data_IF_077617122546
#
_entry.id   IF_077617122546
#
_cell.length_a   1.000
_cell.length_b   1.000
_cell.length_c   1.000
_cell.angle_alpha   90.00
_cell.angle_beta   90.00
_cell.angle_gamma   90.00
#
_symmetry.space_group_name_H-M   'P 1'
#
loop_
_entity.id
_entity.type
_entity.pdbx_description
1 polymer ?
#
# COMPACT_ATOMS: atom_id res chain seq x y z
N UNK A 1 -14.95 -6.53 6.03
CA UNK A 1 -14.85 -5.45 5.06
C UNK A 1 -13.25 -5.41 4.51
N UNK A 2 -13.04 -5.42 3.10
CA UNK A 2 -11.68 -6.29 2.83
C UNK A 2 -11.42 -4.71 1.82
N UNK A 3 -9.85 -4.53 1.76
CA UNK A 3 -9.47 -2.91 1.29
C UNK A 3 -8.89 -3.83 -0.06
N UNK A 4 -9.25 -3.77 -1.23
CA UNK A 4 -8.12 -4.64 -2.43
C UNK A 4 -7.61 -3.53 -2.96
N UNK A 5 -6.04 -3.61 -3.33
CA UNK A 5 -5.38 -2.53 -4.04
C UNK A 5 -4.50 -3.60 -5.25
N UNK A 6 -4.08 -2.86 -6.35
CA UNK A 6 -3.42 -3.61 -7.07
C UNK A 6 -1.69 -3.25 -7.21
N UNK A 7 -1.15 -2.47 -6.31
CA UNK A 7 0.14 -2.30 -5.95
C UNK A 7 0.65 -2.48 -5.03
N UNK A 8 1.80 -2.50 -4.28
CA UNK A 8 2.50 -2.29 -2.85
C UNK A 8 2.67 -1.00 -2.67
N UNK A 9 2.56 -0.15 -2.91
CA UNK A 9 2.88 1.48 -2.94
C UNK A 9 1.61 1.51 -2.11
N UNK A 10 0.22 0.95 -2.89
CA UNK A 10 -1.14 1.64 -2.49
C UNK A 10 -1.02 0.70 -1.36
N UNK A 11 -0.73 -0.67 -1.37
CA UNK A 11 -1.04 -1.59 -0.07
C UNK A 11 -0.45 -0.81 1.29
N UNK A 12 0.99 -0.74 1.13
CA UNK A 12 1.41 0.32 2.73
C UNK A 12 1.07 1.56 3.04
N UNK A 13 0.46 2.42 1.91
CA UNK A 13 0.20 3.81 2.08
C UNK A 13 -1.21 3.41 3.06
N UNK A 14 -2.24 2.07 2.58
CA UNK A 14 -3.44 1.99 3.25
C UNK A 14 -3.45 1.13 4.70
N UNK A 15 -2.23 0.32 5.09
CA UNK A 15 -1.88 -0.34 6.12
C UNK A 15 -1.69 0.63 6.82
N UNK A 16 -0.77 1.72 6.33
CA UNK A 16 -0.15 3.05 7.11
C UNK A 16 -1.36 3.53 7.59
N UNK A 17 -2.18 4.33 6.79
CA UNK A 17 -3.23 4.88 7.13
C UNK A 17 -4.50 4.13 7.87
N UNK A 18 -4.76 2.88 7.73
CA UNK A 18 -5.18 2.35 8.69
C UNK A 18 -4.36 2.16 10.33
N UNK A 19 -3.26 2.11 10.34
CA UNK A 19 -2.88 2.45 11.72
C UNK A 19 -2.30 3.91 12.66
N UNK A 20 -2.33 4.73 11.26
CA UNK A 20 -2.29 6.10 11.80
C UNK A 20 -3.95 6.90 11.65
N UNK A 21 -4.73 6.39 10.92
CA UNK A 21 -6.36 7.10 10.77
C UNK A 21 -6.94 6.94 12.07
N UNK A 22 -7.01 6.96 13.01
CA UNK A 22 -7.98 7.22 13.51
C UNK A 22 -8.37 8.91 14.35
N UNK A 23 -9.09 9.10 14.72
CA UNK A 23 -9.26 10.62 14.76
C UNK A 23 -8.49 10.87 16.25
N UNK A 24 -7.51 11.81 15.83
CA UNK A 24 -6.91 12.30 17.29
C UNK A 24 -5.23 11.61 16.79
N UNK A 25 -5.29 10.66 15.77
CA UNK A 25 -4.16 9.81 16.18
C UNK A 25 -3.22 10.07 15.02
N UNK A 26 -3.13 11.44 14.47
CA UNK A 26 -2.46 12.11 13.23
C UNK A 26 -1.15 12.33 14.32
N UNK A 27 0.10 11.63 14.14
CA UNK A 27 1.57 12.07 14.83
C UNK A 27 1.92 13.02 13.54
N UNK A 28 1.90 14.05 13.10
CA UNK A 28 2.23 14.93 12.36
C UNK A 28 3.46 15.36 12.82
N UNK A 29 5.02 14.27 12.12
CA UNK A 29 5.89 15.04 12.50
C UNK A 29 6.64 16.05 11.57
N UNK A 30 6.47 17.05 12.15
CA UNK A 30 6.50 18.28 11.57
C UNK A 30 8.59 18.37 11.47
N UNK A 31 9.24 18.29 10.87
CA UNK A 31 10.59 18.37 10.51
C UNK A 31 10.65 19.43 10.60
N UNK A 32 11.14 20.58 11.24
CA UNK A 32 11.79 21.59 11.39
C UNK A 32 13.20 21.74 10.45
N UNK A 33 13.33 21.97 9.35
CA UNK A 33 14.86 22.43 8.43
C UNK A 33 15.05 23.45 9.72
N UNK A 34 16.60 23.45 10.07
CA UNK A 34 16.57 24.55 10.13
C UNK A 34 17.20 25.49 8.81
N UNK A 35 17.38 26.73 9.18
CA UNK A 35 17.48 27.24 8.12
C UNK A 35 18.92 27.09 7.54
N UNK A 36 19.45 27.28 6.44
CA UNK A 36 21.16 27.67 6.14
C UNK A 36 22.01 27.75 7.11
N UNK A 37 21.44 29.41 7.58
CA UNK A 37 22.61 29.61 8.80
C UNK A 37 22.36 29.01 10.26
N UNK A 38 21.26 27.90 10.16
CA UNK A 38 21.64 27.02 11.25
C UNK A 38 20.42 27.50 12.52
N UNK A 39 19.87 28.72 12.26
CA UNK A 39 18.78 29.39 13.39
C UNK A 39 17.86 28.20 13.20
N UNK A 40 17.62 28.63 14.72
CA UNK A 40 15.69 27.71 15.03
C UNK A 40 14.70 28.53 14.77
N UNK A 41 14.00 27.98 14.30
CA UNK A 41 12.27 29.41 14.34
C UNK A 41 11.90 29.42 15.83
N UNK A 42 11.41 30.43 15.41
CA UNK A 42 10.54 31.31 16.63
C UNK A 42 9.86 30.51 16.97
N UNK A 43 9.65 30.59 18.20
CA UNK A 43 8.40 29.83 19.08
C UNK A 43 6.66 30.32 18.36
N UNK A 44 6.95 31.47 17.57
CA UNK A 44 5.56 32.03 17.37
C UNK A 44 5.75 31.72 15.93
N UNK A 45 6.84 31.53 15.14
CA UNK A 45 6.66 30.50 13.61
C UNK A 45 6.60 29.35 13.31
N UNK A 46 6.98 28.25 14.71
CA UNK A 46 6.50 27.33 14.95
C UNK A 46 4.75 26.82 15.52
N UNK A 47 4.82 27.93 16.19
CA UNK A 47 3.35 27.51 16.31
C UNK A 47 2.33 27.75 15.00
N UNK A 48 2.55 29.44 14.29
CA UNK A 48 1.11 29.31 13.13
C UNK A 48 2.10 28.39 12.56
N UNK A 49 3.21 27.43 11.87
CA UNK A 49 2.72 26.49 11.37
C UNK A 49 1.88 25.17 11.87
N UNK A 50 2.36 25.07 12.31
CA UNK A 50 1.61 24.35 13.98
C UNK A 50 -0.40 24.29 13.56
N UNK A 51 -0.54 25.46 13.33
CA UNK A 51 -1.93 25.79 12.88
C UNK A 51 -2.36 25.49 11.68
N UNK A 52 -1.80 25.61 10.82
CA UNK A 52 -1.75 26.07 9.25
C UNK A 52 -2.06 23.93 9.01
N UNK A 53 -0.87 23.58 9.79
CA UNK A 53 -0.52 22.07 9.31
C UNK A 53 -2.16 21.31 10.11
N UNK A 54 -2.88 21.88 11.81
CA UNK A 54 -4.00 21.15 11.96
C UNK A 54 -4.64 21.59 11.04
N UNK A 55 -4.83 23.36 10.60
CA UNK A 55 -6.70 22.84 9.52
C UNK A 55 -6.13 22.05 8.46
N UNK A 56 -5.42 22.25 7.89
CA UNK A 56 -5.04 21.28 6.50
C UNK A 56 -5.50 20.06 7.09
N UNK A 57 -5.23 19.18 7.97
CA UNK A 57 -5.43 17.82 8.85
C UNK A 57 -6.73 18.01 8.91
N UNK A 58 -7.83 18.99 9.64
CA UNK A 58 -9.00 18.86 9.35
C UNK A 58 -9.87 19.21 8.60
N UNK A 59 -9.72 19.77 7.27
CA UNK A 59 -9.77 19.74 6.00
C UNK A 59 -9.42 18.27 5.45
N UNK A 60 -8.40 17.89 5.42
CA UNK A 60 -8.38 16.40 5.02
C UNK A 60 -9.38 15.30 5.92
N UNK A 61 -9.66 14.99 7.18
CA UNK A 61 -10.36 14.16 7.46
C UNK A 61 -12.32 14.29 7.32
N UNK A 62 -12.58 15.64 6.88
CA UNK A 62 -13.48 15.53 6.63
C UNK A 62 -13.58 15.20 5.12
N UNK A 63 -12.90 14.56 4.71
CA UNK A 63 -13.03 13.88 3.36
C UNK A 63 -12.53 11.81 3.41
N UNK A 64 -11.91 11.71 4.41
CA UNK A 64 -11.16 10.83 5.17
C UNK A 64 -12.59 9.41 4.86
N UNK A 65 -12.32 8.58 4.15
CA UNK A 65 -12.94 7.34 4.35
C UNK A 65 -12.77 6.28 5.42
N UNK A 66 -13.34 5.94 5.98
CA UNK A 66 -13.29 4.87 7.09
C UNK A 66 -12.77 3.76 6.39
N UNK A 67 -11.59 3.29 6.87
CA UNK A 67 -11.29 2.23 6.55
C UNK A 67 -11.02 1.19 7.28
N UNK A 68 -10.91 -0.36 7.17
CA UNK A 68 -10.50 -1.75 8.38
C UNK A 68 -9.71 -1.03 9.15
N UNK A 69 -10.41 -2.32 10.11
CA UNK A 69 -9.33 -1.48 11.27
C UNK A 69 -7.83 -2.48 11.53
N UNK A 70 -7.82 -3.82 10.79
CA UNK A 70 -6.71 -4.40 10.34
C UNK A 70 -5.91 -4.66 9.16
N UNK A 71 -4.61 -4.38 9.66
CA UNK A 71 -3.85 -4.30 8.78
C UNK A 71 -3.91 -5.92 7.84
N UNK A 72 -4.37 -7.01 7.93
CA UNK A 72 -4.64 -8.20 7.44
C UNK A 72 -5.93 -7.42 6.37
N UNK A 73 -7.07 -6.70 6.77
CA UNK A 73 -7.92 -6.32 5.83
C UNK A 73 -7.37 -5.85 4.62
N UNK A 74 -5.95 -5.36 4.55
CA UNK A 74 -5.98 -5.00 2.95
C UNK A 74 -5.19 -5.91 2.63
N UNK A 75 -5.85 -6.28 1.39
CA UNK A 75 -4.72 -7.64 0.20
C UNK A 75 -4.22 -6.62 -1.22
N UNK A 76 -3.42 -7.08 -1.23
CA UNK A 76 -2.77 -7.03 -2.70
C UNK A 76 -2.35 -7.81 -3.85
N UNK A 77 -2.97 -7.60 -4.52
CA UNK A 77 -2.91 -8.22 -6.17
C UNK A 77 -1.68 -7.98 -7.40
N UNK A 78 -1.51 -6.99 -6.86
CA UNK A 78 0.19 -6.99 -7.37
C UNK A 78 -0.13 -6.71 -8.74
N UNK A 79 0.72 -6.91 -9.71
CA UNK A 79 0.96 -6.85 -11.25
C UNK A 79 0.21 -8.19 -11.70
N UNK A 80 -0.13 -8.91 -11.05
CA UNK A 80 -1.02 -10.02 -11.25
C UNK A 80 -1.78 -10.11 -12.33
N UNK A 81 -2.77 -9.48 -11.87
CA UNK A 81 -4.00 -9.12 -13.12
C UNK A 81 -3.60 -8.62 -14.24
N UNK A 82 -2.36 -7.53 -14.37
CA UNK A 82 -2.29 -6.69 -15.77
C UNK A 82 -1.52 -7.53 -16.45
N UNK A 83 -0.98 -8.83 -16.08
CA UNK A 83 -0.04 -9.03 -17.16
C UNK A 83 -0.97 -10.87 -17.69
N UNK A 84 -0.87 -10.52 -19.11
CA UNK A 84 -0.64 -11.93 -19.22
C UNK A 84 -2.59 -11.80 -19.76
N UNK A 85 -2.96 -13.40 -20.19
CA UNK A 85 -4.35 -13.58 -20.24
C UNK A 85 -4.81 -13.22 -18.90
N UNK A 86 -6.04 -12.50 -18.64
CA UNK A 86 -6.81 -12.64 -17.46
C UNK A 86 -7.83 -13.07 -16.91
N UNK A 87 -8.18 -14.09 -18.20
CA UNK A 87 -9.25 -15.35 -18.22
C UNK A 87 -8.22 -16.33 -17.52
N UNK A 88 -7.35 -16.37 -18.05
CA UNK A 88 -6.82 -17.29 -17.12
C UNK A 88 -6.23 -17.54 -15.62
N UNK A 89 -6.35 -18.72 -15.17
CA UNK A 89 -7.08 -18.67 -12.98
C UNK A 89 -5.42 -18.67 -13.50
N UNK A 90 -5.19 -17.95 -11.81
CA UNK A 90 -4.09 -17.56 -10.85
C UNK A 90 -4.07 -18.83 -10.43
N UNK A 91 -2.99 -19.85 -10.71
CA UNK A 91 -2.57 -20.33 -10.43
C UNK A 91 -0.73 -20.49 -10.13
N UNK A 92 -0.51 -21.88 -9.22
CA UNK A 92 1.05 -22.13 -8.39
C UNK A 92 1.60 -22.38 -10.25
N UNK A 93 1.23 -23.14 -10.89
CA UNK A 93 1.70 -23.03 -12.19
C UNK A 93 0.97 -22.69 -13.53
N UNK A 94 1.41 -21.94 -13.89
CA UNK A 94 0.80 -21.60 -15.15
C UNK A 94 1.04 -19.88 -16.02
N UNK A 95 0.81 -19.93 -17.67
CA UNK A 95 0.98 -19.06 -18.28
C UNK A 95 1.74 -17.39 -17.69
N UNK A 96 0.40 -17.33 -16.70
CA UNK A 96 0.30 -15.63 -15.78
C UNK A 96 1.52 -15.80 -14.58
N UNK A 97 2.22 -17.33 -14.24
CA UNK A 97 3.47 -16.77 -13.46
C UNK A 97 4.62 -17.02 -13.80
N UNK A 98 4.56 -17.50 -15.60
CA UNK A 98 5.63 -17.46 -16.31
C UNK A 98 6.16 -16.10 -16.21
N UNK A 99 4.94 -15.65 -16.85
CA UNK A 99 4.99 -14.06 -17.45
C UNK A 99 5.53 -13.01 -16.55
N UNK A 100 4.84 -13.27 -14.75
CA UNK A 100 5.00 -12.38 -14.15
C UNK A 100 6.64 -12.54 -13.26
N UNK A 101 7.25 -14.29 -13.71
CA UNK A 101 8.55 -14.21 -13.23
C UNK A 101 9.41 -13.82 -13.88
N UNK A 102 9.06 -13.59 -15.45
CA UNK A 102 9.50 -13.28 -16.38
C UNK A 102 9.93 -11.54 -16.30
N UNK A 103 8.63 -10.72 -15.97
CA UNK A 103 8.63 -9.25 -15.75
C UNK A 103 9.94 -9.03 -14.62
N UNK A 104 9.81 -9.65 -13.61
CA UNK A 104 10.76 -9.39 -12.56
C UNK A 104 12.09 -9.72 -13.00
N UNK A 105 12.47 -10.61 -13.83
CA UNK A 105 14.04 -11.12 -14.52
C UNK A 105 14.40 -10.30 -15.11
N UNK A 106 13.94 -9.39 -16.34
CA UNK A 106 14.18 -9.07 -17.53
C UNK A 106 13.91 -7.21 -16.45
N UNK A 107 13.55 -6.99 -15.89
CA UNK A 107 13.55 -5.33 -15.19
C UNK A 107 15.45 -5.27 -14.85
N UNK A 108 16.40 -4.32 -15.08
CA UNK A 108 17.41 -4.40 -14.88
C UNK A 108 17.35 -3.75 -12.86
N UNK A 109 16.65 -4.63 -12.40
CA UNK A 109 17.36 -4.06 -10.59
C UNK A 109 18.24 -4.72 -9.82
N UNK A 110 18.64 -4.10 -9.35
CA UNK A 110 20.09 -4.97 -8.90
C UNK A 110 19.73 -5.64 -8.22
N UNK A 111 21.21 -7.04 -8.08
CA UNK A 111 20.56 -8.40 -7.69
C UNK A 111 20.92 -9.57 -8.97
N UNK A 112 21.41 -10.57 -8.22
CA UNK A 112 21.84 -11.28 -9.14
C UNK A 112 20.22 -12.09 -9.86
N UNK A 113 20.21 -12.68 -10.74
CA UNK A 113 19.23 -13.06 -11.43
C UNK A 113 18.22 -13.98 -10.85
N UNK A 114 19.19 -15.31 -10.38
CA UNK A 114 18.67 -16.36 -9.49
C UNK A 114 18.15 -15.68 -8.46
N UNK A 115 18.18 -14.19 -7.45
CA UNK A 115 17.93 -13.80 -6.25
C UNK A 115 16.60 -13.04 -6.97
N UNK A 116 16.14 -12.40 -7.74
CA UNK A 116 15.51 -11.66 -8.10
C UNK A 116 14.30 -12.74 -9.13
N UNK A 117 14.53 -14.00 -9.26
CA UNK A 117 13.46 -15.48 -9.56
C UNK A 117 12.83 -15.71 -8.06
N UNK A 118 13.47 -15.64 -7.20
CA UNK A 118 13.56 -16.48 -5.79
C UNK A 118 12.21 -15.08 -5.25
N UNK A 119 12.67 -13.90 -5.28
CA UNK A 119 11.65 -13.06 -4.97
C UNK A 119 10.33 -12.78 -5.92
N UNK A 120 10.76 -12.78 -6.84
CA UNK A 120 9.31 -13.20 -7.84
C UNK A 120 8.51 -14.15 -7.62
N UNK A 121 9.14 -15.59 -7.34
CA UNK A 121 8.41 -16.88 -6.52
C UNK A 121 7.85 -16.63 -5.51
N UNK A 122 8.43 -16.06 -4.62
CA UNK A 122 8.09 -15.10 -3.11
C UNK A 122 6.64 -14.29 -3.11
N UNK A 123 6.69 -13.35 -4.40
CA UNK A 123 5.88 -12.46 -4.52
C UNK A 123 4.03 -12.77 -5.01
N UNK A 124 4.95 -14.03 -6.14
CA UNK A 124 3.56 -14.50 -6.87
C UNK A 124 2.72 -15.62 -5.20
N UNK A 125 3.53 -16.02 -4.61
CA UNK A 125 2.87 -17.01 -3.27
C UNK A 125 1.89 -16.18 -2.82
N UNK A 126 2.25 -15.22 -2.21
CA UNK A 126 1.25 -13.44 -2.01
C UNK A 126 0.46 -13.52 -2.96
N UNK A 127 0.50 -13.14 -3.92
CA UNK A 127 -0.44 -12.90 -4.67
C UNK A 127 -1.56 -13.67 -4.75
N UNK A 128 -1.34 -15.26 -4.73
CA UNK A 128 -2.19 -16.25 -5.05
C UNK A 128 -2.89 -16.39 -3.72
N UNK A 129 -2.10 -16.71 -2.30
CA UNK A 129 -2.12 -16.03 -0.59
C UNK A 129 -3.49 -15.30 -0.68
N UNK A 130 -3.60 -13.80 -1.05
CA UNK A 130 -4.42 -12.97 -0.99
C UNK A 130 -5.46 -13.01 -2.00
N UNK A 131 -5.15 -13.85 -3.02
CA UNK A 131 -6.55 -14.05 -4.44
C UNK A 131 -7.92 -15.10 -3.58
N UNK A 132 -6.91 -16.20 -2.96
CA UNK A 132 -7.59 -16.90 -1.77
C UNK A 132 -8.44 -16.53 -0.56
N UNK A 133 -7.65 -15.77 -0.05
CA UNK A 133 -8.41 -14.74 1.35
C UNK A 133 -9.84 -13.84 0.55
N UNK A 134 -9.14 -13.74 -0.50
CA UNK A 134 -10.49 -12.31 -1.46
C UNK A 134 -11.47 -13.15 -1.63
N UNK A 135 -11.53 -14.63 -2.31
CA UNK A 135 -12.48 -14.93 -2.78
C UNK A 135 -13.33 -15.85 -1.55
N UNK A 136 -12.42 -16.07 -0.30
CA UNK A 136 -13.09 -16.48 1.04
C UNK A 136 -14.00 -15.85 1.42
N UNK A 137 -13.31 -14.17 1.43
CA UNK A 137 -14.06 -13.71 2.34
C UNK A 137 -15.38 -12.66 1.14
N UNK A 138 -14.90 -13.03 0.06
CA UNK A 138 -16.48 -12.26 -0.46
C UNK A 138 -17.15 -13.29 -0.66
N UNK A 139 -17.16 -14.94 -0.86
CA UNK A 139 -18.08 -15.61 -0.55
C UNK A 139 -18.92 -15.51 1.00
N UNK A 140 -18.08 -15.33 1.83
CA UNK A 140 -18.55 -15.13 3.08
C UNK A 140 -19.45 -13.71 3.26
N UNK A 141 -19.65 -13.05 2.21
CA UNK A 141 -20.47 -12.03 2.12
C UNK A 141 -20.31 -10.54 2.78
N UNK A 142 -19.05 -10.54 2.90
CA UNK A 142 -17.80 -9.56 3.10
C UNK A 142 -18.30 -8.01 2.29
N UNK A 143 -18.09 -7.47 2.66
CA UNK A 143 -17.63 -6.09 1.69
C UNK A 143 -16.29 -5.77 1.15
N UNK A 144 -16.22 -5.68 -0.38
CA UNK A 144 -15.02 -5.70 -0.72
C UNK A 144 -14.96 -3.99 -1.32
N UNK A 145 -13.80 -3.05 -0.46
CA UNK A 145 -13.81 -2.03 -1.39
C UNK A 145 -12.31 -2.21 -2.15
N UNK A 146 -12.24 -1.75 -3.70
CA UNK A 146 -11.04 -1.45 -4.35
C UNK A 146 -10.87 -0.12 -4.56
N UNK A 147 -9.68 0.18 -4.68
CA UNK A 147 -8.41 1.12 -4.79
C UNK A 147 -8.04 0.86 -6.19
N UNK A 148 -7.95 1.82 -7.15
CA UNK A 148 -7.96 2.19 -8.18
C UNK A 148 -6.38 3.26 -8.41
#
# INVERSE_FOLDING_TARGET
MVELCFNQSAQGALKMAQHCGGKGRHSVGIVFCTSEDGEKPSRRAVRARLRKVRAEQDRLDRYAVPLGNKSSDVLCLGLALSLGDIAAPLAEDGPRRALFRQFHTDFPLDGAEAERAAEADADWREVLAAAEELRARAAAGEEVRIWA
#
